data_IF_741274370639
#
_entry.id   IF_741274370639
#
_cell.length_a   1.000
_cell.length_b   1.000
_cell.length_c   1.000
_cell.angle_alpha   90.00
_cell.angle_beta   90.00
_cell.angle_gamma   90.00
#
_symmetry.space_group_name_H-M   'P 1'
#
loop_
_entity.id
_entity.type
_entity.pdbx_description
1 polymer ?
#
# COMPACT_ATOMS: atom_id res chain seq x y z
N UNK A 1 9.19 19.22 8.77
CA UNK A 1 8.74 20.02 9.51
C UNK A 1 9.14 21.77 9.26
N UNK A 2 8.61 22.45 8.79
CA UNK A 2 8.81 23.37 8.27
C UNK A 2 9.37 24.49 9.26
N UNK A 3 10.69 25.27 9.62
CA UNK A 3 11.15 26.26 10.94
C UNK A 3 9.94 27.36 10.61
N UNK A 4 9.06 27.17 11.65
CA UNK A 4 8.48 28.86 11.22
C UNK A 4 8.96 29.78 12.71
N UNK A 5 8.84 31.06 12.62
CA UNK A 5 9.23 32.14 13.66
C UNK A 5 8.02 32.98 13.35
N UNK A 6 7.49 33.30 14.77
CA UNK A 6 5.86 34.22 14.17
C UNK A 6 6.20 35.87 14.75
N UNK A 7 6.21 36.37 14.00
CA UNK A 7 5.42 37.64 14.07
C UNK A 7 4.07 38.05 14.58
N UNK A 8 3.70 38.43 15.93
CA UNK A 8 2.55 38.77 16.36
C UNK A 8 2.27 40.02 16.76
N UNK A 9 1.51 41.19 15.60
CA UNK A 9 0.77 42.42 16.05
C UNK A 9 0.24 42.47 17.32
N UNK A 10 0.44 43.50 17.91
CA UNK A 10 -0.62 43.80 18.61
C UNK A 10 -1.48 45.00 18.06
N UNK A 11 -2.99 44.98 18.47
CA UNK A 11 -3.69 46.02 17.87
C UNK A 11 -3.47 47.34 17.73
N UNK A 12 -3.69 47.55 16.63
CA UNK A 12 -3.13 49.04 16.57
C UNK A 12 -1.13 49.17 16.53
N UNK A 13 -0.06 48.39 16.67
CA UNK A 13 0.87 48.60 16.43
C UNK A 13 1.05 48.14 14.52
N UNK A 14 1.81 49.05 14.74
CA UNK A 14 2.95 48.84 12.94
C UNK A 14 3.76 48.50 12.47
N UNK A 15 4.13 48.16 13.82
CA UNK A 15 5.57 47.34 14.45
C UNK A 15 5.68 46.13 14.68
N UNK A 16 6.60 44.93 15.03
CA UNK A 16 6.37 43.78 15.38
C UNK A 16 8.18 43.70 15.38
N UNK A 17 8.53 42.73 16.60
CA UNK A 17 9.47 42.57 16.79
C UNK A 17 9.95 40.58 17.21
N UNK A 18 10.66 40.35 16.61
CA UNK A 18 11.17 38.59 16.28
C UNK A 18 12.70 38.43 16.81
N UNK A 19 12.97 37.28 17.69
CA UNK A 19 14.17 36.71 17.97
C UNK A 19 13.87 35.52 17.42
N UNK A 20 15.19 34.79 17.88
CA UNK A 20 15.51 33.13 17.79
C UNK A 20 16.00 33.07 16.20
N UNK A 21 16.22 33.97 14.82
CA UNK A 21 16.77 33.24 13.97
C UNK A 21 18.34 33.24 14.21
N UNK A 22 18.36 31.97 13.70
CA UNK A 22 20.76 31.92 13.09
C UNK A 22 20.74 32.15 11.63
N UNK A 23 21.65 32.62 11.49
CA UNK A 23 22.64 32.59 10.27
C UNK A 23 22.90 31.20 9.75
N UNK A 24 22.59 30.82 8.47
CA UNK A 24 22.72 29.76 7.73
C UNK A 24 21.46 28.50 8.08
N UNK A 25 20.85 29.11 8.79
CA UNK A 25 19.23 28.48 9.12
C UNK A 25 18.57 28.72 8.24
N UNK A 26 18.74 27.79 7.22
CA UNK A 26 18.11 28.06 5.79
C UNK A 26 16.21 27.70 5.81
N UNK A 27 16.17 27.90 4.92
CA UNK A 27 13.98 27.60 4.67
C UNK A 27 13.23 27.91 5.81
N UNK A 28 13.53 28.91 6.68
CA UNK A 28 13.36 29.85 7.26
C UNK A 28 11.62 30.46 6.63
N UNK A 29 10.61 30.10 7.41
CA UNK A 29 9.30 30.66 7.37
C UNK A 29 8.63 31.75 8.42
N UNK A 30 8.62 32.58 7.88
CA UNK A 30 7.90 34.26 8.80
C UNK A 30 6.31 33.71 9.36
N UNK A 31 6.04 33.75 9.83
CA UNK A 31 4.63 33.38 10.15
C UNK A 31 3.92 35.24 10.99
N UNK A 32 3.33 35.75 9.92
CA UNK A 32 2.68 36.95 10.63
C UNK A 32 1.33 36.96 10.95
N UNK A 33 1.19 37.03 12.38
CA UNK A 33 -0.81 37.42 12.90
C UNK A 33 -0.90 38.67 13.46
N UNK A 34 -2.41 38.34 13.61
CA UNK A 34 -3.16 39.89 14.20
C UNK A 34 -3.04 40.67 13.39
N UNK A 35 -2.62 40.94 12.27
CA UNK A 35 -3.04 41.33 11.43
C UNK A 35 -4.26 40.88 10.12
N UNK A 36 -5.16 41.72 9.41
CA UNK A 36 -6.23 41.44 8.52
C UNK A 36 -5.50 41.74 7.17
N UNK A 37 -4.46 41.07 6.44
CA UNK A 37 -4.07 41.04 5.46
C UNK A 37 -4.69 40.10 4.23
N UNK A 38 -4.29 41.25 3.11
CA UNK A 38 -4.72 39.97 1.45
C UNK A 38 -4.65 38.72 1.50
N UNK A 39 -4.95 38.09 0.96
CA UNK A 39 -4.81 36.64 0.32
C UNK A 39 -3.10 36.30 -0.07
N UNK A 40 -3.11 37.43 -1.08
CA UNK A 40 -1.35 37.53 -1.07
C UNK A 40 -0.75 39.10 -0.80
N UNK A 41 0.25 38.74 -0.45
CA UNK A 41 0.86 40.25 -0.10
C UNK A 41 2.14 40.08 -0.41
N UNK A 42 2.72 41.37 -0.72
CA UNK A 42 3.92 41.72 -0.63
C UNK A 42 4.45 42.24 0.26
N UNK A 43 5.81 41.42 0.82
CA UNK A 43 6.57 41.34 1.59
C UNK A 43 8.08 41.49 1.52
N UNK A 44 8.86 43.18 1.62
CA UNK A 44 10.02 43.40 1.31
C UNK A 44 11.35 42.86 2.39
N UNK A 45 11.91 41.92 1.98
CA UNK A 45 13.22 41.90 3.46
C UNK A 45 14.06 42.78 2.90
N UNK A 46 14.74 43.49 3.82
CA UNK A 46 15.97 43.91 3.72
C UNK A 46 16.96 43.95 5.26
N UNK A 47 18.38 44.19 5.45
CA UNK A 47 19.07 43.87 6.00
C UNK A 47 19.52 45.61 6.77
N UNK A 48 19.02 46.57 6.03
CA UNK A 48 19.03 47.84 6.33
C UNK A 48 17.90 48.25 6.71
N UNK A 49 17.03 49.06 7.85
CA UNK A 49 16.22 49.65 8.18
C UNK A 49 15.89 51.07 6.86
N UNK A 50 16.29 51.66 6.60
CA UNK A 50 16.38 52.97 5.77
C UNK A 50 17.13 52.93 4.55
N UNK A 51 17.62 52.38 3.84
CA UNK A 51 18.38 52.61 2.59
C UNK A 51 18.93 51.34 2.12
N UNK A 52 19.38 50.95 0.84
CA UNK A 52 19.97 49.96 0.57
C UNK A 52 18.93 49.13 -0.20
N UNK A 53 19.05 48.13 -1.06
CA UNK A 53 18.16 46.95 -1.72
C UNK A 53 16.98 46.39 -0.84
N UNK A 54 16.18 45.42 -0.99
CA UNK A 54 15.28 44.71 0.00
C UNK A 54 14.97 43.37 -1.54
N UNK A 55 14.92 42.22 -1.10
CA UNK A 55 14.19 40.95 -1.89
C UNK A 55 12.78 41.26 -1.38
N UNK A 56 11.75 40.96 -2.54
CA UNK A 56 10.31 40.98 -2.70
C UNK A 56 10.13 39.02 -2.36
N UNK A 57 9.38 38.79 -1.51
CA UNK A 57 8.67 37.94 -1.39
C UNK A 57 6.98 38.02 -1.79
N UNK A 58 6.44 37.07 -1.94
CA UNK A 58 5.09 37.10 -1.95
C UNK A 58 4.36 35.88 -0.47
N UNK A 59 4.13 36.69 0.40
CA UNK A 59 3.43 35.73 1.27
C UNK A 59 2.15 35.64 1.30
N UNK A 60 1.17 34.14 1.96
CA UNK A 60 0.04 33.93 1.28
C UNK A 60 -0.50 33.64 3.12
N UNK A 61 -2.20 34.32 3.00
CA UNK A 61 -2.75 34.41 3.77
C UNK A 61 -3.59 33.61 3.74
N UNK A 62 -4.20 33.15 5.14
CA UNK A 62 -4.75 31.70 5.11
C UNK A 62 -5.69 31.71 6.53
N UNK A 63 -6.64 32.23 7.27
CA UNK A 63 -7.65 32.14 8.09
C UNK A 63 -6.79 33.20 9.06
N UNK A 64 -6.55 34.24 8.43
CA UNK A 64 -5.79 35.28 9.22
C UNK A 64 -4.63 35.00 9.97
N UNK A 65 -4.07 34.04 9.02
CA UNK A 65 -2.43 33.86 9.18
C UNK A 65 -2.23 33.79 8.21
N UNK A 66 -0.50 34.88 7.95
CA UNK A 66 0.45 35.03 6.28
C UNK A 66 1.42 34.52 6.99
N UNK A 67 1.73 33.57 6.03
CA UNK A 67 3.43 32.71 5.89
C UNK A 67 4.07 33.13 4.63
N UNK A 68 5.16 33.43 4.87
CA UNK A 68 5.85 33.78 4.00
C UNK A 68 7.71 33.24 4.00
N UNK A 69 8.28 33.25 2.88
CA UNK A 69 9.64 32.56 3.02
C UNK A 69 10.49 33.28 3.33
N UNK A 70 11.33 33.06 4.61
CA UNK A 70 12.78 34.19 4.31
C UNK A 70 13.96 33.78 3.46
N UNK A 71 14.01 34.94 2.86
CA UNK A 71 15.35 34.80 1.85
C UNK A 71 16.52 33.95 2.38
N UNK A 72 17.10 33.14 2.22
CA UNK A 72 18.35 32.47 2.64
C UNK A 72 19.53 33.34 2.79
N UNK A 73 19.29 34.51 1.56
CA UNK A 73 20.86 35.25 1.46
C UNK A 73 20.90 36.36 2.67
N UNK A 74 19.27 36.42 3.16
CA UNK A 74 19.02 37.73 4.53
C UNK A 74 19.86 36.78 5.91
N UNK A 75 19.86 35.98 5.59
CA UNK A 75 19.97 35.19 6.45
C UNK A 75 21.69 34.63 7.06
N UNK A 76 22.66 34.84 5.15
CA UNK A 76 23.29 34.49 5.22
C UNK A 76 24.24 36.49 5.83
N UNK A 77 23.93 37.05 5.22
CA UNK A 77 24.67 38.41 5.27
C UNK A 77 26.41 38.72 5.28
N UNK A 78 26.55 37.90 4.07
CA UNK A 78 28.03 37.96 3.67
C UNK A 78 29.12 37.23 4.50
N UNK A 79 28.35 36.23 5.43
CA UNK A 79 28.85 36.14 7.14
C UNK A 79 29.39 36.76 8.09
N UNK A 80 28.61 38.06 8.05
CA UNK A 80 28.61 38.80 9.13
C UNK A 80 28.94 37.82 10.89
N UNK A 81 30.01 38.46 11.36
CA UNK A 81 30.86 37.87 12.93
C UNK A 81 29.68 38.39 13.75
N UNK A 82 28.51 39.41 13.43
CA UNK A 82 28.09 39.68 14.67
C UNK A 82 26.51 39.37 14.58
N UNK A 83 25.40 39.39 15.48
CA UNK A 83 24.22 39.59 15.25
C UNK A 83 23.52 40.85 14.49
N UNK A 84 22.68 40.65 14.09
CA UNK A 84 22.29 41.78 13.17
C UNK A 84 20.75 41.63 12.70
N UNK A 85 20.19 42.41 12.45
CA UNK A 85 18.36 42.89 12.48
C UNK A 85 18.08 42.68 10.65
N UNK A 86 17.56 41.99 10.50
CA UNK A 86 16.57 42.13 8.84
C UNK A 86 15.29 42.60 9.45
N UNK A 87 14.91 43.36 8.42
CA UNK A 87 13.83 43.74 8.18
C UNK A 87 12.72 43.71 7.29
N UNK A 88 11.80 43.13 7.61
CA UNK A 88 10.17 42.75 6.38
C UNK A 88 9.60 43.77 6.32
N UNK A 89 9.27 44.37 5.33
CA UNK A 89 8.16 45.76 4.97
C UNK A 89 6.89 44.95 4.49
N UNK A 90 5.85 44.95 5.25
CA UNK A 90 4.68 44.51 4.66
C UNK A 90 3.86 45.57 3.62
N UNK A 91 3.85 45.47 2.31
CA UNK A 91 3.86 46.68 0.98
C UNK A 91 2.14 46.12 0.92
N UNK A 92 1.13 46.85 0.93
CA UNK A 92 -0.17 46.83 0.10
C UNK A 92 -0.27 47.34 -0.99
N UNK A 93 -0.50 46.91 -1.67
CA UNK A 93 -1.07 47.35 -3.09
C UNK A 93 -2.14 47.17 -3.21
N UNK A 94 -3.11 48.22 -4.10
CA UNK A 94 -4.30 48.48 -4.62
C UNK A 94 -4.19 48.27 -6.14
N UNK A 95 -5.34 48.17 -7.08
CA UNK A 95 -5.52 48.71 -8.12
C UNK A 95 -4.33 49.87 -8.89
N UNK A 96 -4.19 50.78 -7.80
CA UNK A 96 -3.78 52.32 -8.44
C UNK A 96 -2.87 52.85 -7.79
N UNK A 97 -2.16 52.01 -6.25
CA UNK A 97 -1.27 52.04 -5.72
C UNK A 97 -0.87 51.63 -4.48
N UNK A 98 0.12 51.69 -3.93
CA UNK A 98 0.63 50.44 -2.74
C UNK A 98 1.44 51.48 -1.63
N UNK A 99 1.74 51.06 -0.56
CA UNK A 99 2.04 51.75 -0.07
C UNK A 99 2.70 50.19 1.63
N UNK A 100 3.87 50.75 2.07
CA UNK A 100 4.12 50.45 3.01
C UNK A 100 3.66 50.24 4.41
N UNK A 101 2.81 49.44 5.05
CA UNK A 101 1.59 49.70 6.15
C UNK A 101 2.71 48.96 7.51
N UNK A 102 3.38 47.88 7.54
CA UNK A 102 3.78 47.33 8.78
C UNK A 102 5.14 46.66 8.18
N UNK A 103 5.84 47.21 10.02
CA UNK A 103 7.39 46.43 9.88
C UNK A 103 7.60 45.25 10.86
N UNK A 104 8.29 44.60 10.44
CA UNK A 104 8.65 43.56 11.29
C UNK A 104 10.27 43.64 11.40
N UNK A 105 11.09 43.47 12.76
CA UNK A 105 12.14 43.83 12.74
C UNK A 105 12.92 42.30 13.50
N UNK A 106 13.72 41.21 12.44
CA UNK A 106 13.89 40.15 12.97
C UNK A 106 15.69 40.10 13.41
N UNK A 107 15.84 39.63 14.56
CA UNK A 107 17.45 39.70 15.12
C UNK A 107 17.42 37.79 14.49
N UNK A 108 18.82 38.22 13.74
CA UNK A 108 19.66 36.90 13.51
C UNK A 108 20.50 36.76 14.24
N UNK A 109 20.88 35.84 14.82
CA UNK A 109 22.10 35.35 15.68
C UNK A 109 23.10 34.84 14.42
N UNK A 110 24.54 35.70 15.04
CA UNK A 110 25.41 35.06 13.97
C UNK A 110 26.03 33.40 14.41
N UNK A 111 26.55 32.76 13.74
CA UNK A 111 27.19 31.53 14.19
C UNK A 111 28.13 31.34 12.90
N UNK A 112 29.23 30.66 13.24
CA UNK A 112 29.85 29.84 12.20
C UNK A 112 29.24 29.23 11.38
N UNK A 113 29.18 29.45 9.72
CA UNK A 113 29.02 28.71 8.41
C UNK A 113 29.57 27.50 9.11
N UNK A 114 28.36 26.50 8.58
CA UNK A 114 28.29 24.81 8.86
C UNK A 114 28.98 24.45 7.62
N UNK A 115 30.04 23.68 7.83
CA UNK A 115 30.72 22.74 7.05
C UNK A 115 29.49 22.00 6.12
N UNK A 116 29.00 22.13 5.05
CA UNK A 116 27.95 21.89 4.52
C UNK A 116 29.02 20.50 3.99
N UNK A 117 29.29 19.28 4.18
CA UNK A 117 30.08 18.10 3.52
C UNK A 117 29.39 18.30 2.15
N UNK A 118 30.42 18.12 1.00
CA UNK A 118 30.55 18.55 -0.51
C UNK A 118 30.48 19.77 -1.03
N UNK A 119 29.91 20.93 -0.12
CA UNK A 119 29.66 22.35 -0.25
C UNK A 119 31.60 23.34 0.12
N UNK A 120 32.53 22.33 -0.48
CA UNK A 120 33.65 23.09 -0.99
C UNK A 120 33.30 23.72 -2.93
N UNK A 121 33.64 24.52 -3.24
CA UNK A 121 33.77 25.01 -4.41
C UNK A 121 34.73 23.34 -5.11
N UNK A 122 33.76 22.61 -5.63
CA UNK A 122 33.76 21.42 -6.77
C UNK A 122 32.72 21.96 -7.68
N UNK A 123 33.65 22.65 -8.79
CA UNK A 123 33.10 23.22 -10.11
C UNK A 123 32.15 21.96 -10.70
N UNK A 124 31.73 21.31 -10.31
CA UNK A 124 31.52 19.93 -11.16
C UNK A 124 30.09 19.31 -10.56
N UNK A 125 29.70 20.03 -9.16
CA UNK A 125 28.34 19.73 -8.34
C UNK A 125 27.10 19.38 -9.22
N UNK A 126 27.24 20.21 -10.60
CA UNK A 126 25.98 20.33 -11.35
C UNK A 126 26.46 18.69 -12.17
N UNK A 127 27.73 18.81 -12.67
CA UNK A 127 27.49 17.58 -13.01
C UNK A 127 27.33 15.98 -12.17
N UNK A 128 28.17 16.00 -10.96
CA UNK A 128 27.80 15.01 -10.17
C UNK A 128 26.43 14.80 -9.93
N UNK A 129 25.43 15.83 -9.82
CA UNK A 129 23.67 15.92 -9.81
C UNK A 129 23.48 15.69 -11.19
N UNK A 130 23.48 15.45 -11.97
CA UNK A 130 23.17 15.84 -13.24
C UNK A 130 23.35 13.47 -13.48
N UNK A 131 24.54 13.54 -13.10
CA UNK A 131 24.92 11.73 -12.72
C UNK A 131 24.14 11.03 -11.99
N UNK A 132 23.73 11.77 -11.11
CA UNK A 132 22.54 10.74 -9.55
C UNK A 132 21.77 10.70 -10.17
N UNK A 133 20.95 12.01 -11.17
CA UNK A 133 19.26 12.05 -12.01
C UNK A 133 19.61 11.28 -12.73
N UNK A 134 20.67 10.85 -13.59
CA UNK A 134 20.75 9.70 -14.63
C UNK A 134 20.51 8.28 -14.21
N UNK A 135 21.79 8.28 -13.59
CA UNK A 135 21.46 6.87 -12.60
C UNK A 135 20.22 6.09 -11.91
N UNK A 136 19.52 7.53 -11.50
CA UNK A 136 18.32 7.01 -11.20
C UNK A 136 17.22 7.05 -11.94
N UNK A 137 17.03 7.82 -12.95
CA UNK A 137 17.00 7.54 -14.59
C UNK A 137 17.15 6.33 -14.92
N UNK A 138 18.12 5.66 -15.04
CA UNK A 138 18.05 4.38 -15.82
C UNK A 138 17.95 3.29 -14.68
N UNK A 139 18.14 3.58 -13.36
CA UNK A 139 17.61 2.72 -12.66
C UNK A 139 15.79 2.22 -12.66
N UNK A 140 15.26 3.26 -12.92
CA UNK A 140 13.89 3.49 -13.00
C UNK A 140 13.40 2.92 -14.10
N UNK A 141 14.02 3.03 -15.50
CA UNK A 141 13.73 2.33 -16.57
C UNK A 141 13.80 0.82 -16.42
N UNK A 142 14.87 0.40 -15.80
CA UNK A 142 15.35 -0.57 -15.47
C UNK A 142 14.03 -1.48 -14.78
N UNK A 143 13.57 -1.03 -13.53
CA UNK A 143 12.57 -1.48 -12.72
C UNK A 143 11.37 -1.11 -13.24
N UNK A 144 11.02 -0.56 -14.51
CA UNK A 144 10.08 -0.67 -15.54
C UNK A 144 10.32 -1.33 -16.35
N UNK A 145 10.92 -1.62 -16.73
CA UNK A 145 11.05 -2.93 -17.59
C UNK A 145 10.92 -4.62 -17.17
N UNK A 146 11.48 -4.29 -15.94
CA UNK A 146 11.52 -5.70 -14.98
C UNK A 146 10.15 -5.96 -14.64
N UNK A 147 9.41 -5.05 -13.84
CA UNK A 147 7.62 -5.16 -14.26
C UNK A 147 6.77 -5.38 -15.19
N UNK A 148 7.27 -4.82 -16.73
CA UNK A 148 6.21 -5.13 -17.64
C UNK A 148 6.61 -6.63 -17.72
N UNK A 149 7.94 -6.91 -17.72
CA UNK A 149 8.10 -8.57 -18.01
C UNK A 149 7.28 -9.52 -17.21
N UNK A 150 7.57 -9.46 -15.97
CA UNK A 150 6.23 -9.81 -14.58
C UNK A 150 4.65 -9.67 -15.16
N UNK A 151 4.23 -8.89 -15.73
CA UNK A 151 3.24 -8.60 -16.03
C UNK A 151 2.59 -8.70 -17.43
N UNK A 152 3.52 -8.74 -18.59
CA UNK A 152 2.72 -9.01 -19.45
C UNK A 152 3.76 -10.08 -20.19
N UNK A 153 4.90 -10.38 -19.74
CA UNK A 153 5.91 -11.43 -20.67
C UNK A 153 6.55 -10.10 -21.91
N UNK A 154 8.07 -10.37 -21.51
CA UNK A 154 9.05 -9.82 -22.78
C UNK A 154 9.92 -11.10 -23.22
N UNK A 155 10.32 -10.84 -24.52
CA UNK A 155 11.18 -11.79 -25.25
C UNK A 155 12.65 -12.15 -24.57
N UNK A 156 12.84 -10.63 -24.86
CA UNK A 156 14.24 -10.06 -24.35
C UNK A 156 14.31 -10.34 -22.85
N UNK A 157 13.60 -11.27 -22.06
CA UNK A 157 13.81 -11.46 -20.64
C UNK A 157 13.35 -12.72 -20.79
N UNK A 158 14.52 -13.87 -21.33
CA UNK A 158 14.33 -15.46 -21.53
C UNK A 158 12.93 -15.61 -20.51
N UNK A 159 13.78 -15.41 -19.10
CA UNK A 159 12.58 -16.38 -17.67
C UNK A 159 11.45 -15.82 -17.56
N UNK A 160 11.01 -14.53 -18.50
CA UNK A 160 9.75 -13.77 -18.32
C UNK A 160 9.69 -13.88 -19.59
N UNK A 161 9.59 -14.58 -20.36
CA UNK A 161 9.07 -14.84 -22.13
C UNK A 161 7.69 -14.83 -22.05
N UNK A 162 6.90 -15.16 -20.94
CA UNK A 162 5.23 -15.23 -21.17
C UNK A 162 4.71 -14.48 -20.16
N UNK A 163 3.38 -13.83 -20.23
CA UNK A 163 2.79 -12.79 -19.26
C UNK A 163 2.30 -14.23 -17.92
N UNK A 164 2.77 -13.75 -17.00
CA UNK A 164 2.22 -14.73 -15.81
C UNK A 164 0.54 -15.30 -15.26
N UNK A 165 0.10 -13.85 -15.90
CA UNK A 165 -1.20 -14.30 -15.18
C UNK A 165 -1.40 -15.34 -16.64
N UNK A 166 -1.12 -15.53 -17.75
CA UNK A 166 -1.47 -16.22 -18.63
C UNK A 166 -1.00 -17.33 -18.49
N UNK A 167 0.20 -17.88 -18.13
CA UNK A 167 1.11 -18.71 -17.85
C UNK A 167 -0.10 -19.53 -16.41
N UNK A 168 0.14 -19.05 -15.74
CA UNK A 168 -0.83 -19.67 -14.01
C UNK A 168 -1.84 -20.31 -14.74
N UNK A 169 -2.89 -19.62 -15.57
CA UNK A 169 -4.03 -19.81 -16.32
C UNK A 169 -3.96 -20.91 -17.06
N UNK A 170 -2.79 -20.80 -17.69
CA UNK A 170 -2.82 -22.16 -18.60
C UNK A 170 -3.11 -23.64 -17.77
N UNK A 171 -2.11 -23.38 -16.70
CA UNK A 171 -1.82 -24.29 -15.66
C UNK A 171 -2.97 -24.93 -14.95
N UNK A 172 -3.49 -23.82 -14.66
CA UNK A 172 -4.95 -23.48 -14.01
C UNK A 172 -6.20 -24.47 -14.77
N UNK A 173 -6.18 -24.42 -16.20
CA UNK A 173 -6.83 -24.87 -17.46
C UNK A 173 -6.38 -26.48 -17.45
N UNK A 174 -5.03 -26.00 -17.73
CA UNK A 174 -4.65 -28.04 -17.85
C UNK A 174 -5.01 -29.06 -16.33
N UNK A 175 -4.97 -28.23 -15.41
CA UNK A 175 -5.55 -29.23 -14.14
C UNK A 175 -6.67 -29.30 -14.64
N UNK A 176 -7.74 -27.89 -14.79
CA UNK A 176 -9.04 -28.33 -14.84
C UNK A 176 -9.36 -29.34 -15.67
N UNK A 177 -8.82 -29.83 -16.92
CA UNK A 177 -9.03 -30.56 -17.99
C UNK A 177 -8.56 -31.91 -17.48
N UNK A 178 -8.04 -32.23 -16.68
CA UNK A 178 -7.66 -33.53 -16.16
C UNK A 178 -8.33 -33.89 -15.26
N UNK A 179 -9.70 -33.06 -14.73
CA UNK A 179 -10.07 -33.86 -12.94
C UNK A 179 -11.50 -35.15 -14.10
N UNK A 180 -12.06 -34.84 -15.08
CA UNK A 180 -12.59 -35.65 -15.79
C UNK A 180 -12.19 -36.90 -15.42
N UNK A 181 -11.00 -37.08 -16.25
CA UNK A 181 -10.60 -38.56 -16.19
C UNK A 181 -10.17 -38.96 -14.95
N UNK A 182 -9.57 -38.41 -14.15
CA UNK A 182 -9.38 -38.87 -12.48
C UNK A 182 -10.54 -38.73 -11.89
N UNK A 183 -11.83 -38.58 -12.23
CA UNK A 183 -13.17 -38.86 -11.45
C UNK A 183 -13.59 -40.34 -12.22
N UNK A 184 -13.47 -40.98 -13.41
CA UNK A 184 -13.61 -41.79 -14.04
C UNK A 184 -12.73 -42.37 -13.55
N UNK A 185 -11.62 -42.58 -13.34
CA UNK A 185 -10.08 -43.55 -12.84
C UNK A 185 -10.89 -43.71 -11.34
N UNK A 186 -11.20 -42.67 -10.62
CA UNK A 186 -11.46 -43.18 -9.18
C UNK A 186 -13.24 -44.03 -9.20
N UNK A 187 -13.93 -43.67 -10.08
CA UNK A 187 -15.35 -44.35 -10.20
C UNK A 187 -14.92 -45.96 -10.59
N UNK A 188 -13.75 -46.31 -11.40
CA UNK A 188 -13.25 -47.15 -11.98
C UNK A 188 -12.75 -48.17 -10.63
N UNK A 189 -12.15 -47.68 -9.92
CA UNK A 189 -11.45 -47.97 -8.99
C UNK A 189 -12.69 -48.64 -7.85
N UNK A 190 -13.43 -47.46 -7.40
CA UNK A 190 -14.68 -47.99 -6.38
C UNK A 190 -15.41 -49.32 -6.67
N UNK A 191 -15.83 -49.04 -7.79
CA UNK A 191 -16.87 -50.13 -8.50
C UNK A 191 -16.26 -51.38 -8.78
N UNK A 192 -14.39 -51.79 -9.08
CA UNK A 192 -13.39 -53.04 -8.66
C UNK A 192 -13.90 -53.40 -7.49
N UNK A 193 -13.53 -52.12 -6.56
CA UNK A 193 -13.68 -52.50 -4.78
C UNK A 193 -14.96 -53.12 -4.52
N UNK A 194 -16.39 -52.63 -4.81
CA UNK A 194 -17.20 -52.74 -4.43
C UNK A 194 -17.82 -54.17 -5.06
N UNK A 195 -17.56 -54.76 -6.76
CA UNK A 195 -17.64 -55.97 -6.93
C UNK A 195 -16.65 -57.09 -5.87
N UNK A 196 -15.33 -56.57 -5.89
CA UNK A 196 -14.73 -57.16 -5.19
C UNK A 196 -14.85 -58.03 -3.85
N UNK A 197 -15.56 -56.89 -3.28
CA UNK A 197 -16.37 -57.17 -1.61
C UNK A 197 -17.60 -58.17 -1.85
N UNK A 198 -18.33 -58.03 -3.09
CA UNK A 198 -19.76 -58.46 -3.12
C UNK A 198 -19.33 -60.25 -3.59
N UNK A 199 -17.92 -60.40 -4.49
CA UNK A 199 -17.84 -61.82 -4.47
C UNK A 199 -17.07 -62.48 -3.12
N UNK A 200 -16.51 -61.75 -2.10
CA UNK A 200 -16.01 -62.13 -0.88
C UNK A 200 -16.81 -62.65 -0.19
N UNK A 201 -18.29 -61.57 0.17
CA UNK A 201 -19.23 -61.32 0.80
C UNK A 201 -20.28 -62.63 -0.01
N UNK A 202 -20.53 -62.98 -0.77
CA UNK A 202 -21.11 -63.89 -1.69
C UNK A 202 -20.17 -65.39 -0.65
N UNK A 203 -18.67 -65.81 -0.68
CA UNK A 203 -18.48 -66.40 -0.15
C UNK A 203 -18.45 -68.02 -0.60
N UNK A 204 -18.11 -68.72 -0.97
CA UNK A 204 -18.20 -70.30 -1.76
C UNK A 204 -19.98 -70.91 -1.74
N UNK A 205 -20.38 -70.52 -1.16
CA UNK A 205 -21.54 -70.47 -0.57
C UNK A 205 -23.12 -69.85 -2.46
N UNK A 206 -22.48 -68.73 -2.47
CA UNK A 206 -23.21 -67.79 -3.18
C UNK A 206 -24.26 -66.91 -2.43
N UNK A 207 -25.55 -66.22 -3.11
CA UNK A 207 -26.45 -65.34 -2.75
C UNK A 207 -26.95 -66.33 -1.57
N UNK A 208 -27.34 -65.58 -0.30
CA UNK A 208 -27.61 -66.13 0.85
C UNK A 208 -28.98 -65.81 1.29
N UNK A 209 -30.01 -66.23 0.15
CA UNK A 209 -31.51 -65.67 0.29
C UNK A 209 -31.88 -66.79 1.77
N UNK A 210 -32.11 -65.79 3.42
CA UNK A 210 -32.53 -66.50 4.32
C UNK A 210 -33.68 -66.35 4.54
N UNK A 211 -34.86 -67.54 5.18
CA UNK A 211 -36.21 -67.34 4.64
C UNK A 211 -36.33 -66.06 6.15
N UNK A 212 -37.29 -65.34 5.12
CA UNK A 212 -38.13 -63.52 5.07
C UNK A 212 -38.94 -63.89 6.74
N UNK A 213 -38.62 -63.30 7.45
CA UNK A 213 -40.07 -62.91 8.48
C UNK A 213 -40.44 -62.06 8.75
N UNK A 214 -41.78 -62.36 8.91
CA UNK A 214 -42.84 -61.42 8.77
C UNK A 214 -43.70 -61.52 9.82
N UNK A 215 -44.35 -60.47 10.67
CA UNK A 215 -45.18 -60.38 11.56
C UNK A 215 -46.48 -60.46 10.89
N UNK A 216 -47.31 -61.50 11.11
CA UNK A 216 -48.95 -61.33 11.23
C UNK A 216 -49.91 -61.72 12.05
N UNK A 217 -50.61 -60.91 12.62
CA UNK A 217 -51.61 -61.24 13.29
C UNK A 217 -50.81 -61.41 14.61
N UNK A 218 -49.98 -60.49 14.83
CA UNK A 218 -48.98 -60.45 16.47
C UNK A 218 -48.27 -62.05 16.44
N UNK A 219 -47.97 -62.52 15.33
CA UNK A 219 -47.45 -63.74 15.40
C UNK A 219 -46.27 -63.56 14.63
N UNK A 220 -44.93 -64.13 15.00
CA UNK A 220 -43.45 -64.37 13.59
C UNK A 220 -43.71 -65.44 13.00
N UNK A 221 -43.99 -64.88 11.36
CA UNK A 221 -43.89 -65.76 10.69
C UNK A 221 -42.75 -66.36 9.52
N UNK A 222 -41.82 -67.34 9.48
CA UNK A 222 -40.82 -67.45 8.83
C UNK A 222 -41.45 -67.95 7.51
N UNK A 223 -41.00 -67.53 6.26
CA UNK A 223 -41.73 -67.75 4.65
C UNK A 223 -40.43 -68.06 4.29
N UNK A 224 -40.27 -69.52 3.92
CA UNK A 224 -38.95 -69.99 2.74
C UNK A 224 -39.51 -70.00 1.31
N UNK A 225 -38.82 -69.62 0.48
CA UNK A 225 -39.16 -69.84 -0.41
C UNK A 225 -38.42 -71.00 -1.65
N UNK A 226 -39.00 -71.74 -1.87
CA UNK A 226 -38.61 -73.23 -2.57
C UNK A 226 -37.50 -73.20 -3.43
N UNK A 227 -37.91 -71.88 -4.26
CA UNK A 227 -36.98 -71.56 -5.85
C UNK A 227 -35.68 -71.46 -5.12
N UNK A 228 -35.13 -70.44 -4.07
CA UNK A 228 -34.13 -69.18 -3.83
C UNK A 228 -33.53 -70.14 -2.40
N UNK A 229 -34.39 -70.61 -1.35
CA UNK A 229 -33.41 -70.56 0.10
C UNK A 229 -32.66 -71.85 0.00
N UNK A 230 -31.39 -72.51 0.80
CA UNK A 230 -30.68 -72.97 0.64
C UNK A 230 -31.04 -74.12 1.97
N UNK A 231 -31.85 -73.84 3.16
CA UNK A 231 -32.18 -74.25 3.81
C UNK A 231 -34.30 -74.37 3.76
N UNK A 232 -34.85 -75.39 3.58
CA UNK A 232 -36.08 -75.37 3.46
C UNK A 232 -36.55 -75.96 4.85
N UNK A 233 -37.71 -75.26 5.28
CA UNK A 233 -38.02 -75.69 6.71
C UNK A 233 -39.50 -76.28 6.43
N UNK A 234 -39.69 -77.80 6.98
CA UNK A 234 -41.18 -78.22 6.82
C UNK A 234 -41.59 -78.45 7.57
N UNK A 235 -42.87 -77.97 8.26
CA UNK A 235 -43.76 -78.87 9.64
C UNK A 235 -44.46 -79.93 9.60
N UNK A 236 -44.13 -80.86 10.25
CA UNK A 236 -44.75 -82.29 10.09
C UNK A 236 -45.34 -82.34 11.56
N UNK A 237 -46.49 -81.91 11.70
CA UNK A 237 -47.44 -82.06 13.37
C UNK A 237 -46.96 -80.98 13.87
N UNK A 238 -46.33 -81.54 14.98
CA UNK A 238 -45.25 -80.18 16.33
C UNK A 238 -44.29 -80.20 15.81
N UNK A 239 -43.35 -80.52 14.93
CA UNK A 239 -42.00 -80.76 14.74
C UNK A 239 -41.75 -80.20 13.25
N UNK A 240 -40.60 -79.31 13.44
CA UNK A 240 -40.44 -78.25 12.40
C UNK A 240 -38.83 -79.27 11.84
N UNK A 241 -39.08 -79.57 10.91
CA UNK A 241 -37.73 -79.88 10.06
C UNK A 241 -37.30 -79.62 9.15
N UNK A 242 -36.28 -79.76 9.21
CA UNK A 242 -35.21 -78.88 7.95
C UNK A 242 -34.38 -79.95 6.69
N UNK A 243 -34.27 -79.86 5.85
CA UNK A 243 -33.97 -80.36 4.59
C UNK A 243 -32.46 -78.57 4.02
N UNK A 244 -31.10 -79.22 3.87
CA UNK A 244 -30.51 -78.48 2.52
C UNK A 244 -30.63 -78.99 1.53
N UNK A 245 -30.61 -77.50 0.53
CA UNK A 245 -30.41 -77.98 -0.56
C UNK A 245 -28.98 -77.93 -1.13
N UNK A 246 -28.22 -78.42 -1.71
CA UNK A 246 -26.79 -78.62 -1.86
C UNK A 246 -26.81 -78.68 -3.58
#
# INVERSE_FOLDING_TARGET
>A
MGKIITAVFEPGSTTANVYGLWQYDYGQTLRIQGLNLPSAVEIHFSLQETKGTSVSRVGVTKDGVTDVIIPDSMLENDGADKTYDMFAFIYLTDDTSGQTEYKIKLQVKSRPKPEVPGGGENPNIFHEAVQAVQKSADKAAESERQAEGWAHGRKDLPERAQDNARYYAGQAADTASKIPGRVEEAKEEIDRYVQGKEEQLKGETGNVYFAAFKVVNGRLKMYSDPEIDKVRFIRIGSRLLYRLNF
#
